data_IF_927130348979
#
_entry.id   IF_927130348979
#
_cell.length_a   1.000
_cell.length_b   1.000
_cell.length_c   1.000
_cell.angle_alpha   90.00
_cell.angle_beta   90.00
_cell.angle_gamma   90.00
#
_symmetry.space_group_name_H-M   'P 1'
#
loop_
_entity.id
_entity.type
_entity.pdbx_description
1 polymer ?
#
# COMPACT_ATOMS: atom_id res chain seq x y z
N UNK A 1 26.11 30.00 75.64
CA UNK A 1 25.92 29.00 76.75
C UNK A 1 27.04 28.05 76.06
N UNK A 2 28.09 27.27 76.87
CA UNK A 2 29.35 26.57 75.82
C UNK A 2 28.75 25.08 76.47
N UNK A 3 29.34 24.43 75.80
CA UNK A 3 29.36 22.94 75.96
C UNK A 3 30.85 22.17 74.79
N UNK A 4 31.77 22.70 75.27
CA UNK A 4 33.14 21.62 74.72
C UNK A 4 32.64 19.94 74.94
N UNK A 5 32.42 19.49 74.03
CA UNK A 5 32.95 17.70 74.43
C UNK A 5 34.06 17.48 73.66
N UNK A 6 35.20 16.63 74.71
CA UNK A 6 36.17 16.01 74.83
C UNK A 6 36.81 15.01 73.92
N UNK A 7 37.93 15.16 73.04
CA UNK A 7 37.79 13.71 72.20
C UNK A 7 38.92 12.81 73.16
N UNK A 8 38.43 11.60 72.90
CA UNK A 8 39.60 10.48 73.70
C UNK A 8 40.25 10.34 72.79
N UNK A 9 41.71 10.29 72.93
CA UNK A 9 42.62 9.23 72.78
C UNK A 9 42.83 8.13 72.60
N UNK A 10 42.61 7.47 71.27
CA UNK A 10 43.13 6.04 71.62
C UNK A 10 44.57 5.51 70.87
N UNK A 11 44.99 4.79 71.95
CA UNK A 11 46.77 4.46 71.80
C UNK A 11 46.80 3.22 70.72
N UNK A 12 47.79 3.15 69.92
CA UNK A 12 48.33 2.50 68.89
C UNK A 12 48.01 0.77 70.12
N UNK A 13 47.52 0.23 69.29
CA UNK A 13 47.78 -1.34 69.32
C UNK A 13 48.35 -2.41 67.63
N UNK A 14 49.18 -1.74 67.96
CA UNK A 14 49.86 -3.14 67.02
C UNK A 14 49.10 -4.46 66.85
N UNK A 15 48.58 -5.34 66.19
CA UNK A 15 48.63 -6.44 65.48
C UNK A 15 48.32 -6.72 64.37
N UNK A 16 48.60 -8.43 63.50
CA UNK A 16 49.38 -8.13 62.63
C UNK A 16 48.84 -8.18 61.18
N UNK A 17 49.55 -8.22 60.17
CA UNK A 17 49.07 -7.90 58.87
C UNK A 17 48.53 -9.64 58.51
N UNK A 18 47.09 -9.76 58.19
CA UNK A 18 46.02 -10.53 57.73
C UNK A 18 46.33 -10.12 56.54
N UNK A 19 46.78 -10.68 55.44
CA UNK A 19 47.04 -10.69 54.01
C UNK A 19 45.89 -11.10 53.26
N UNK A 20 44.56 -10.67 53.45
CA UNK A 20 43.45 -11.16 52.60
C UNK A 20 43.60 -10.49 51.65
N UNK A 21 44.11 -11.32 50.69
CA UNK A 21 44.37 -11.21 49.49
C UNK A 21 42.91 -11.20 48.50
N UNK A 22 41.74 -10.34 48.65
CA UNK A 22 40.84 -10.25 48.50
C UNK A 22 41.02 -10.28 46.96
N UNK A 23 40.80 -11.36 45.98
CA UNK A 23 40.72 -11.27 44.30
C UNK A 23 39.15 -11.14 44.09
N UNK A 24 39.37 -9.41 44.05
CA UNK A 24 37.87 -9.06 43.36
C UNK A 24 37.93 -9.61 41.91
N UNK A 25 37.91 -10.24 41.44
CA UNK A 25 37.24 -11.22 40.31
C UNK A 25 36.56 -10.00 39.71
N UNK A 26 37.14 -9.27 38.96
CA UNK A 26 36.08 -8.51 38.20
C UNK A 26 35.14 -9.01 36.99
N UNK A 27 33.92 -9.58 37.43
CA UNK A 27 33.12 -9.70 37.00
C UNK A 27 32.59 -9.17 35.86
N UNK A 28 33.24 -8.56 34.91
CA UNK A 28 32.52 -7.88 33.76
C UNK A 28 31.78 -9.00 32.89
N UNK A 29 30.08 -8.10 33.21
CA UNK A 29 29.00 -8.90 32.74
C UNK A 29 29.01 -8.88 31.33
N UNK A 30 29.42 -10.10 30.84
CA UNK A 30 29.60 -9.65 28.85
C UNK A 30 28.32 -9.63 28.59
N UNK A 31 27.87 -8.57 28.25
CA UNK A 31 26.64 -8.29 28.02
C UNK A 31 26.45 -8.56 26.48
N UNK A 32 25.60 -9.92 26.48
CA UNK A 32 25.44 -10.73 25.36
C UNK A 32 24.59 -10.01 24.24
N UNK A 33 25.30 -8.99 23.57
CA UNK A 33 24.55 -7.85 22.59
C UNK A 33 23.89 -8.78 22.20
N UNK A 34 22.43 -9.20 21.88
CA UNK A 34 21.44 -9.66 21.32
C UNK A 34 21.44 -9.00 19.97
N UNK A 35 21.93 -10.47 18.93
CA UNK A 35 21.78 -9.89 17.76
C UNK A 35 20.69 -9.47 17.68
N UNK A 36 20.48 -8.07 16.85
CA UNK A 36 19.20 -7.24 16.43
C UNK A 36 18.69 -8.31 15.78
N UNK A 37 17.44 -8.61 15.38
CA UNK A 37 16.33 -9.22 14.99
C UNK A 37 16.87 -9.48 13.81
N UNK A 38 16.97 -10.48 12.74
CA UNK A 38 16.93 -10.15 11.41
C UNK A 38 15.72 -9.49 10.65
N UNK A 39 15.36 -8.25 9.99
CA UNK A 39 14.15 -8.11 8.99
C UNK A 39 13.57 -9.32 8.78
N UNK A 40 12.57 -9.07 9.73
CA UNK A 40 11.03 -10.11 8.88
C UNK A 40 10.77 -9.29 7.70
N UNK A 41 11.37 -10.13 6.80
CA UNK A 41 10.55 -9.56 5.35
C UNK A 41 9.31 -9.75 5.42
N UNK A 42 8.09 -9.47 5.45
CA UNK A 42 6.34 -9.60 5.58
C UNK A 42 6.73 -9.45 3.59
N UNK A 43 6.72 -10.88 2.97
CA UNK A 43 6.37 -10.46 1.89
C UNK A 43 4.72 -9.83 1.63
N UNK A 44 5.38 -9.22 0.53
CA UNK A 44 3.47 -8.27 -0.11
C UNK A 44 2.83 -9.18 -0.69
N UNK A 45 1.71 -9.28 0.11
CA UNK A 45 0.44 -10.08 -0.28
C UNK A 45 -0.66 -9.33 -0.90
N UNK A 46 -1.51 -9.51 -2.45
CA UNK A 46 -2.32 -8.80 -3.04
C UNK A 46 -3.31 -10.04 -2.66
N UNK A 47 -4.57 -9.67 -3.10
CA UNK A 47 -6.03 -9.92 -3.18
C UNK A 47 -6.96 -9.05 -3.91
N UNK A 48 -7.40 -9.95 -4.68
CA UNK A 48 -8.30 -8.98 -5.78
C UNK A 48 -9.76 -9.47 -5.29
N UNK A 49 -10.19 -8.39 -4.79
CA UNK A 49 -11.58 -8.41 -4.05
C UNK A 49 -12.79 -8.02 -5.08
N UNK A 50 -12.51 -6.95 -6.07
CA UNK A 50 -13.61 -6.90 -6.70
C UNK A 50 -12.76 -6.42 -8.12
N UNK A 51 -13.55 -6.42 -9.34
CA UNK A 51 -12.92 -6.05 -10.11
C UNK A 51 -13.72 -5.06 -11.11
N UNK A 52 -12.59 -4.31 -12.17
CA UNK A 52 -13.37 -3.15 -12.62
C UNK A 52 -14.46 -3.51 -13.77
N UNK A 53 -16.07 -2.76 -13.70
CA UNK A 53 -16.63 -2.99 -13.99
C UNK A 53 -17.48 -1.76 -14.69
N UNK A 54 -18.01 -1.53 -16.26
CA UNK A 54 -17.85 -0.51 -16.59
C UNK A 54 -19.52 -0.23 -16.84
N UNK A 55 -20.13 -1.02 -16.87
CA UNK A 55 -21.46 -1.12 -16.88
C UNK A 55 -22.04 -1.81 -17.86
N UNK A 56 -23.40 -0.91 -18.32
CA UNK A 56 -23.99 -1.16 -19.73
C UNK A 56 -23.84 -0.01 -20.70
N UNK A 57 -23.52 0.40 -21.91
CA UNK A 57 -22.88 1.33 -22.57
C UNK A 57 -23.26 1.30 -24.08
N UNK A 58 -23.96 2.02 -24.60
CA UNK A 58 -24.54 2.26 -25.74
C UNK A 58 -23.68 3.65 -26.32
N UNK A 59 -22.82 3.62 -27.81
CA UNK A 59 -22.59 4.61 -28.70
C UNK A 59 -23.30 4.47 -28.98
N UNK A 60 -24.09 6.26 -29.48
CA UNK A 60 -25.04 6.82 -30.62
C UNK A 60 -24.32 7.42 -31.94
N UNK A 61 -23.46 7.83 -31.35
CA UNK A 61 -22.49 8.98 -32.21
C UNK A 61 -21.78 8.24 -32.73
N UNK A 62 -21.42 9.35 -33.75
CA UNK A 62 -20.33 9.17 -34.65
C UNK A 62 -18.98 9.48 -34.61
N UNK A 63 -18.98 9.04 -33.32
CA UNK A 63 -17.27 9.98 -32.76
C UNK A 63 -17.07 8.76 -31.87
N UNK A 64 -15.99 8.46 -31.61
CA UNK A 64 -15.66 7.54 -30.18
C UNK A 64 -16.12 8.88 -29.07
N UNK A 65 -16.29 8.02 -27.61
CA UNK A 65 -16.43 8.14 -26.91
C UNK A 65 -15.70 7.76 -25.61
N UNK A 66 -15.67 8.20 -24.38
CA UNK A 66 -15.04 7.39 -23.06
C UNK A 66 -15.85 7.09 -21.89
N UNK A 67 -15.45 5.86 -21.58
CA UNK A 67 -16.65 6.06 -19.81
C UNK A 67 -15.41 6.00 -18.84
N UNK A 68 -15.09 6.13 -18.11
CA UNK A 68 -14.56 6.43 -16.51
C UNK A 68 -15.38 5.82 -15.40
N UNK A 69 -14.50 5.03 -14.83
CA UNK A 69 -14.48 4.79 -13.57
C UNK A 69 -13.58 4.98 -12.39
N UNK A 70 -13.93 6.24 -11.87
CA UNK A 70 -12.87 6.79 -10.97
C UNK A 70 -13.02 5.63 -9.63
N UNK A 71 -11.77 5.59 -8.85
CA UNK A 71 -11.74 4.72 -7.30
C UNK A 71 -12.44 4.89 -6.54
N UNK A 72 -13.63 6.45 -6.51
CA UNK A 72 -14.50 6.50 -5.40
C UNK A 72 -15.32 5.51 -6.37
N UNK A 73 -15.66 4.82 -7.10
CA UNK A 73 -16.92 4.15 -8.07
C UNK A 73 -17.91 5.22 -8.59
N UNK A 74 -17.44 6.60 -9.01
CA UNK A 74 -17.94 7.38 -9.60
C UNK A 74 -18.05 7.42 -11.41
N UNK A 75 -19.41 7.00 -11.97
CA UNK A 75 -18.91 6.76 -13.34
C UNK A 75 -19.57 7.87 -14.30
N UNK A 76 -18.32 8.10 -14.84
CA UNK A 76 -19.03 9.42 -15.91
C UNK A 76 -18.53 8.92 -17.36
N UNK A 77 -18.86 9.91 -18.16
CA UNK A 77 -18.57 9.92 -19.88
C UNK A 77 -17.90 10.75 -20.50
N UNK A 78 -17.28 10.70 -21.47
CA UNK A 78 -17.15 11.63 -22.73
C UNK A 78 -17.65 11.43 -23.62
N UNK A 79 -18.10 12.08 -24.67
CA UNK A 79 -18.51 12.13 -26.02
C UNK A 79 -20.15 11.85 -25.90
N UNK A 80 -20.64 11.52 -27.17
CA UNK A 80 -22.29 11.19 -26.99
C UNK A 80 -22.68 9.76 -26.64
N UNK A 81 -21.73 9.23 -25.50
CA UNK A 81 -21.99 7.55 -25.09
C UNK A 81 -23.51 7.72 -24.12
N UNK A 82 -24.39 6.81 -24.12
CA UNK A 82 -25.44 6.42 -23.03
C UNK A 82 -25.03 5.54 -22.11
N UNK A 83 -25.05 5.71 -21.06
CA UNK A 83 -25.10 5.30 -20.05
C UNK A 83 -26.24 4.48 -19.30
N UNK A 84 -26.53 3.08 -19.86
CA UNK A 84 -27.89 2.37 -19.70
C UNK A 84 -28.19 2.14 -18.69
N UNK A 85 -27.23 1.81 -17.87
CA UNK A 85 -27.28 0.79 -16.28
C UNK A 85 -26.44 -0.30 -16.36
N UNK A 86 -26.76 -1.37 -15.53
CA UNK A 86 -26.10 -2.29 -15.27
C UNK A 86 -25.37 -2.24 -14.00
N UNK A 87 -24.25 -2.84 -13.27
CA UNK A 87 -23.48 -2.71 -12.24
C UNK A 87 -22.51 -1.58 -12.74
N UNK A 88 -21.78 -1.53 -11.72
CA UNK A 88 -20.17 -0.58 -12.38
C UNK A 88 -19.34 -0.87 -10.97
N UNK A 89 -18.67 -0.30 -11.20
CA UNK A 89 -17.71 -0.55 -10.00
C UNK A 89 -15.97 -0.49 -10.05
N UNK A 90 -15.43 0.42 -9.18
CA UNK A 90 -13.59 0.81 -9.86
C UNK A 90 -13.20 -1.27 -9.10
N UNK A 91 -11.69 -1.27 -9.74
CA UNK A 91 -11.10 -2.39 -9.24
C UNK A 91 -10.84 -2.41 -7.50
N UNK A 92 -10.84 -3.24 -6.68
CA UNK A 92 -10.38 -3.15 -5.87
C UNK A 92 -9.43 -4.60 -4.95
N UNK A 93 -8.42 -3.84 -4.45
CA UNK A 93 -7.66 -4.77 -4.07
C UNK A 93 -7.10 -4.79 -2.43
N UNK A 94 -6.81 -5.68 -1.72
CA UNK A 94 -6.56 -5.86 -0.78
C UNK A 94 -4.73 -5.90 -0.62
N UNK A 95 -4.48 -4.58 0.29
CA UNK A 95 -2.50 -4.97 -0.32
C UNK A 95 -2.27 -5.36 1.32
N UNK A 96 -1.96 -6.74 1.56
CA UNK A 96 -0.91 -7.33 2.97
C UNK A 96 0.38 -6.52 3.12
N UNK A 97 1.12 -6.25 3.99
CA UNK A 97 2.28 -5.43 4.28
C UNK A 97 2.27 -5.49 5.80
N UNK A 98 3.56 -5.27 6.00
CA UNK A 98 3.97 -4.19 7.27
C UNK A 98 3.55 -2.84 7.01
N UNK A 99 3.01 -2.23 8.17
CA UNK A 99 2.50 -0.83 8.23
C UNK A 99 3.59 0.24 8.04
N UNK A 100 3.30 1.09 7.29
CA UNK A 100 4.40 2.36 6.63
C UNK A 100 5.15 1.71 5.59
N UNK A 101 4.95 0.51 4.81
CA UNK A 101 5.28 -0.06 3.65
C UNK A 101 5.05 0.91 2.42
N UNK A 102 5.94 1.53 1.98
CA UNK A 102 5.98 2.48 0.62
C UNK A 102 5.88 1.25 -0.31
N UNK A 103 4.66 1.40 -1.19
CA UNK A 103 4.13 0.73 -2.53
C UNK A 103 4.17 1.37 -3.06
N UNK A 104 4.95 1.54 -4.72
CA UNK A 104 4.58 1.77 -6.03
C UNK A 104 3.67 1.05 -6.75
N UNK A 105 2.66 1.97 -7.41
CA UNK A 105 1.98 1.36 -8.63
C UNK A 105 2.18 1.58 -10.00
N UNK A 106 2.23 0.62 -10.86
CA UNK A 106 2.13 0.93 -12.44
C UNK A 106 0.74 1.15 -13.19
N UNK A 107 1.05 1.78 -13.84
CA UNK A 107 -0.20 2.11 -15.11
C UNK A 107 0.06 1.21 -16.01
N UNK A 108 -1.18 0.29 -16.27
CA UNK A 108 -0.98 -0.22 -17.64
C UNK A 108 -2.18 -0.11 -18.69
N UNK A 109 -2.34 -0.42 -19.77
CA UNK A 109 -3.26 -0.75 -20.81
C UNK A 109 -3.58 -1.95 -21.13
N UNK A 110 -4.45 -2.25 -21.28
CA UNK A 110 -5.77 -3.49 -21.62
C UNK A 110 -6.59 -3.16 -22.69
N UNK A 111 -6.61 -4.41 -23.68
CA UNK A 111 -7.88 -4.52 -24.34
C UNK A 111 -8.96 -5.83 -23.53
N UNK A 112 -10.27 -5.25 -24.15
CA UNK A 112 -11.09 -6.26 -23.51
C UNK A 112 -11.89 -6.72 -25.29
N UNK A 113 -12.08 -7.72 -25.76
CA UNK A 113 -12.53 -8.63 -26.74
C UNK A 113 -13.71 -8.92 -26.57
N UNK A 114 -14.64 -8.60 -27.44
CA UNK A 114 -16.40 -8.74 -27.29
C UNK A 114 -16.70 -10.13 -27.68
N UNK A 115 -17.44 -10.97 -27.31
CA UNK A 115 -18.12 -12.19 -27.60
C UNK A 115 -18.55 -12.43 -29.15
N UNK A 116 -18.91 -10.99 -29.66
CA UNK A 116 -19.65 -11.04 -31.13
C UNK A 116 -17.94 -10.38 -31.78
N UNK A 117 -17.11 -10.01 -31.59
CA UNK A 117 -16.25 -9.43 -32.64
C UNK A 117 -15.86 -8.43 -31.92
N UNK A 118 -14.89 -7.46 -31.99
CA UNK A 118 -14.38 -6.18 -32.23
C UNK A 118 -13.35 -5.96 -30.70
N UNK A 119 -12.86 -4.96 -30.37
CA UNK A 119 -11.88 -4.42 -29.24
C UNK A 119 -12.49 -2.93 -28.22
N UNK A 120 -12.20 -3.08 -27.46
CA UNK A 120 -12.31 -2.23 -26.56
C UNK A 120 -10.81 -1.70 -26.07
N UNK A 121 -10.66 -0.51 -26.02
CA UNK A 121 -9.00 -0.12 -25.27
C UNK A 121 -9.37 0.06 -23.50
N UNK A 122 -8.87 -0.29 -23.23
CA UNK A 122 -8.81 0.00 -21.36
C UNK A 122 -7.64 0.72 -20.64
N UNK A 123 -7.89 1.81 -20.06
CA UNK A 123 -6.27 2.32 -19.53
C UNK A 123 -6.98 2.13 -18.07
N UNK A 124 -5.81 1.77 -17.85
CA UNK A 124 -5.37 1.59 -15.86
C UNK A 124 -5.35 2.41 -15.36
N UNK A 125 -5.79 3.17 -14.23
CA UNK A 125 -5.10 4.40 -13.70
C UNK A 125 -5.59 6.03 -13.41
N UNK A 126 -4.62 6.83 -13.61
CA UNK A 126 -5.59 7.96 -13.28
C UNK A 126 -5.73 8.92 -14.60
N UNK A 127 -6.72 9.43 -14.93
CA UNK A 127 -7.38 10.32 -15.61
C UNK A 127 -7.25 11.55 -15.04
N UNK A 128 -6.38 12.56 -15.96
CA UNK A 128 -6.29 14.30 -15.24
C UNK A 128 -7.06 14.77 -16.18
N UNK A 129 -7.39 14.46 -16.83
CA UNK A 129 -9.00 15.58 -17.40
C UNK A 129 -9.79 15.85 -16.66
N UNK A 130 -10.01 14.87 -15.52
CA UNK A 130 -11.10 15.27 -14.71
C UNK A 130 -11.19 15.48 -13.57
N UNK A 131 -9.94 15.76 -12.80
CA UNK A 131 -10.14 16.33 -11.35
C UNK A 131 -9.64 15.68 -10.97
N UNK A 132 -9.90 14.30 -11.10
CA UNK A 132 -9.73 13.02 -10.35
C UNK A 132 -8.51 12.67 -10.18
N UNK A 133 -7.46 13.16 -9.50
CA UNK A 133 -6.37 12.81 -9.14
C UNK A 133 -6.27 11.30 -7.87
N UNK A 134 -6.18 10.02 -8.91
CA UNK A 134 -6.61 9.11 -7.73
C UNK A 134 -6.08 7.99 -8.11
N UNK A 135 -5.21 7.70 -8.58
CA UNK A 135 -3.82 6.96 -8.77
C UNK A 135 -2.88 6.89 -7.70
N UNK A 136 -3.13 6.98 -6.52
CA UNK A 136 -1.78 7.77 -5.73
C UNK A 136 -0.89 6.69 -5.54
N UNK A 137 0.14 6.77 -6.61
CA UNK A 137 1.49 6.37 -6.61
C UNK A 137 2.61 7.61 -6.02
N UNK A 138 3.67 6.70 -5.28
CA UNK A 138 3.63 5.91 -4.40
C UNK A 138 2.14 6.50 -3.12
N UNK A 139 2.05 4.77 -2.34
CA UNK A 139 1.23 5.34 -1.42
C UNK A 139 2.43 4.51 0.21
N UNK A 140 1.49 4.79 1.20
CA UNK A 140 1.85 4.22 2.43
C UNK A 140 0.86 3.08 3.19
N UNK A 141 1.18 1.87 3.21
CA UNK A 141 0.00 0.75 3.98
C UNK A 141 -0.17 2.03 5.06
N UNK A 142 -1.10 1.93 6.13
CA UNK A 142 -1.65 2.05 7.05
C UNK A 142 -2.16 1.09 8.03
N UNK A 143 -2.20 -0.21 8.04
CA UNK A 143 -2.22 -1.29 8.88
C UNK A 143 -1.51 -2.64 7.99
N UNK A 144 -1.94 -3.85 8.57
CA UNK A 144 -1.40 -5.04 8.25
C UNK A 144 -2.17 -5.21 6.77
N UNK A 145 -3.78 -4.98 6.47
CA UNK A 145 -4.17 -4.50 5.68
C UNK A 145 -4.60 -3.46 5.29
N UNK A 146 -4.47 -2.82 3.44
CA UNK A 146 -4.37 -1.63 2.99
C UNK A 146 -5.37 -2.26 2.12
N UNK A 147 -6.66 -1.33 2.07
CA UNK A 147 -7.32 -1.65 0.62
C UNK A 147 -7.56 -0.28 -0.38
N UNK A 148 -7.22 -0.63 -1.43
CA UNK A 148 -6.82 0.17 -2.85
C UNK A 148 -7.48 -0.10 -3.96
N UNK A 149 -8.35 1.14 -4.40
CA UNK A 149 -9.22 1.25 -5.58
C UNK A 149 -8.92 1.94 -6.55
N UNK A 150 -8.38 1.39 -7.70
CA UNK A 150 -8.39 1.15 -8.61
C UNK A 150 -9.52 1.35 -9.46
N UNK A 151 -9.49 2.86 -10.98
CA UNK A 151 -10.49 3.54 -11.51
C UNK A 151 -10.02 2.83 -13.14
N UNK A 152 -10.42 3.21 -13.88
CA UNK A 152 -10.55 3.33 -15.61
C UNK A 152 -11.18 3.75 -16.57
N UNK A 153 -10.65 3.97 -17.66
CA UNK A 153 -11.03 4.65 -18.86
C UNK A 153 -11.05 3.60 -19.85
N UNK A 154 -12.35 3.61 -20.26
CA UNK A 154 -12.65 2.68 -21.03
C UNK A 154 -12.91 3.53 -22.18
N UNK A 155 -11.98 3.14 -23.64
CA UNK A 155 -12.61 4.26 -25.05
C UNK A 155 -13.67 3.12 -25.80
N UNK A 156 -14.76 3.79 -26.42
CA UNK A 156 -15.92 2.72 -26.92
C UNK A 156 -15.57 3.53 -28.74
N UNK A 157 -15.56 2.69 -29.64
CA UNK A 157 -15.61 3.63 -30.72
C UNK A 157 -17.41 3.74 -31.66
N UNK A 158 -17.19 5.35 -32.73
CA UNK A 158 -18.19 5.36 -33.22
C UNK A 158 -19.60 4.22 -33.28
N UNK A 159 -20.49 4.36 -33.57
CA UNK A 159 -21.35 3.57 -34.08
C UNK A 159 -21.09 3.02 -35.05
N UNK A 160 -21.30 1.36 -34.74
CA UNK A 160 -20.48 0.04 -35.63
C UNK A 160 -19.53 0.02 -35.71
N UNK A 161 -18.74 0.54 -34.75
CA UNK A 161 -16.74 0.12 -34.81
C UNK A 161 -16.82 -0.99 -33.68
N UNK A 162 -17.95 -1.40 -32.75
CA UNK A 162 -18.19 -2.31 -31.83
C UNK A 162 -19.42 -2.75 -31.55
N UNK A 163 -18.94 -4.08 -32.28
CA UNK A 163 -20.77 -5.01 -32.35
C UNK A 163 -21.13 -5.03 -30.86
N UNK A 164 -22.44 -5.07 -30.69
CA UNK A 164 -23.17 -5.02 -29.89
C UNK A 164 -22.82 -6.81 -29.25
N UNK A 165 -22.53 -7.19 -27.67
CA UNK A 165 -22.23 -7.86 -27.30
C UNK A 165 -21.21 -7.70 -25.34
N UNK A 166 -20.62 -8.41 -25.01
CA UNK A 166 -20.40 -8.83 -23.94
C UNK A 166 -18.31 -8.31 -24.04
N UNK A 167 -18.02 -7.48 -23.52
CA UNK A 167 -16.71 -7.74 -23.72
C UNK A 167 -15.73 -8.14 -22.21
N UNK A 168 -14.92 -8.77 -22.60
CA UNK A 168 -14.35 -8.81 -21.70
C UNK A 168 -12.73 -9.03 -21.78
N UNK A 169 -12.00 -8.61 -20.85
CA UNK A 169 -10.07 -8.57 -20.92
C UNK A 169 -9.62 -8.86 -19.41
N UNK A 170 -8.16 -9.19 -19.70
CA UNK A 170 -7.55 -8.86 -17.96
C UNK A 170 -6.07 -8.06 -18.51
N UNK A 171 -6.28 -6.83 -17.63
CA UNK A 171 -5.68 -6.30 -17.05
C UNK A 171 -4.22 -6.82 -15.93
N UNK A 172 -3.04 -5.99 -15.61
CA UNK A 172 -2.21 -6.78 -14.96
C UNK A 172 -1.69 -5.28 -13.49
N UNK A 173 -2.01 -5.01 -12.83
CA UNK A 173 -1.66 -3.96 -11.55
C UNK A 173 0.44 -4.49 -11.09
N UNK A 174 0.81 -3.86 -11.15
CA UNK A 174 2.29 -4.49 -11.04
C UNK A 174 2.54 -3.21 -9.65
N UNK A 175 1.90 -4.14 -8.27
CA UNK A 175 2.87 -3.41 -7.13
C UNK A 175 4.20 -3.56 -6.60
N UNK A 176 4.79 -2.53 -5.95
CA UNK A 176 6.47 -2.73 -5.96
C UNK A 176 6.74 -1.98 -4.64
N UNK A 177 7.24 -2.97 -3.71
CA UNK A 177 7.36 -3.17 -2.29
C UNK A 177 8.78 -2.02 -2.29
N UNK A 178 9.16 -0.53 -1.77
CA UNK A 178 10.37 0.01 -2.02
C UNK A 178 11.37 -0.52 -0.39
#
# INVERSE_FOLDING_TARGET
MNSYVKCPSFKKLLLPFCFFVCTIALYNPVSAQEKPPKPIKVALSITIVQNLNFGTIYNPGITEGTVIISPEGARSKTGDLLLIGGSFSAACFDVESIPGTIVTLTESSATLTGNNGGTLKLQIGNHVDLGYSDFKSPFITTGETTTIFIGGTLTVGALGANPAGNYNGTFFVTFIQQ
#
